data_IF_105898665253
#
_entry.id   IF_105898665253
#
_cell.length_a   1.000
_cell.length_b   1.000
_cell.length_c   1.000
_cell.angle_alpha   90.00
_cell.angle_beta   90.00
_cell.angle_gamma   90.00
#
_symmetry.space_group_name_H-M   'P 1'
#
loop_
_entity.id
_entity.type
_entity.pdbx_description
1 polymer ?
#
# COMPACT_ATOMS: atom_id res chain seq x y z
N UNK A 1 6.46 19.07 -21.59
CA UNK A 1 7.55 17.64 -21.67
C UNK A 1 7.55 16.36 -22.71
N UNK A 2 8.72 16.02 -23.07
CA UNK A 2 8.63 14.81 -24.08
C UNK A 2 7.41 15.46 -25.34
N UNK A 3 5.99 14.72 -24.67
CA UNK A 3 4.89 15.03 -26.28
C UNK A 3 4.86 16.68 -26.80
N UNK A 4 5.91 17.98 -25.34
CA UNK A 4 5.58 18.93 -26.30
C UNK A 4 7.23 19.36 -26.66
N UNK A 5 8.56 18.40 -27.15
CA UNK A 5 9.45 18.77 -27.10
C UNK A 5 10.78 18.58 -26.60
N UNK A 6 10.31 18.87 -25.07
CA UNK A 6 11.19 19.51 -24.08
C UNK A 6 11.99 17.61 -23.95
N UNK A 7 13.51 17.92 -23.23
CA UNK A 7 14.23 16.11 -23.43
C UNK A 7 13.68 15.19 -22.54
N UNK A 8 12.73 15.47 -21.42
CA UNK A 8 11.94 14.10 -21.01
C UNK A 8 12.59 13.68 -20.12
N UNK A 9 13.51 14.67 -18.88
CA UNK A 9 13.72 14.27 -17.94
C UNK A 9 12.56 14.13 -17.08
N UNK A 10 13.20 13.11 -16.49
CA UNK A 10 11.96 12.98 -15.18
C UNK A 10 12.71 13.55 -13.84
N UNK A 11 12.20 13.80 -12.81
CA UNK A 11 12.78 13.83 -11.80
C UNK A 11 12.97 12.68 -10.99
N UNK A 12 14.54 12.49 -10.56
CA UNK A 12 15.06 11.06 -10.22
C UNK A 12 13.80 10.74 -9.01
N UNK A 13 13.81 11.40 -8.10
CA UNK A 13 13.28 11.19 -6.37
C UNK A 13 11.62 10.94 -7.17
N UNK A 14 10.91 11.53 -7.79
CA UNK A 14 9.70 10.68 -8.11
C UNK A 14 10.08 9.46 -9.06
N UNK A 15 10.47 9.42 -9.75
CA UNK A 15 10.84 8.24 -10.57
C UNK A 15 11.33 6.87 -9.54
N UNK A 16 12.19 7.26 -8.23
CA UNK A 16 12.66 6.33 -7.75
C UNK A 16 11.16 6.12 -6.48
N UNK A 17 10.38 6.75 -5.99
CA UNK A 17 9.25 6.69 -5.17
C UNK A 17 8.36 5.83 -6.12
N UNK A 18 8.14 6.08 -7.84
CA UNK A 18 6.92 5.23 -8.31
C UNK A 18 7.86 3.70 -8.24
N UNK A 19 8.80 3.45 -8.40
CA UNK A 19 9.43 2.18 -8.46
C UNK A 19 9.71 1.66 -6.97
N UNK A 20 9.69 1.80 -6.03
CA UNK A 20 9.51 1.50 -4.44
C UNK A 20 7.83 1.03 -4.95
N UNK A 21 7.06 2.01 -5.10
CA UNK A 21 5.57 2.06 -5.10
C UNK A 21 5.01 0.51 -6.01
N UNK A 22 5.85 0.64 -7.04
CA UNK A 22 5.72 -1.07 -8.10
C UNK A 22 6.62 -2.13 -7.30
N UNK A 23 7.21 -1.93 -6.52
CA UNK A 23 7.73 -3.56 -5.70
C UNK A 23 7.30 -3.22 -4.62
N UNK A 24 6.39 -2.46 -3.89
CA UNK A 24 5.97 -2.54 -2.78
C UNK A 24 4.32 -3.28 -3.32
N UNK A 25 3.97 -3.02 -4.29
CA UNK A 25 2.47 -3.48 -5.03
C UNK A 25 2.97 -4.81 -5.53
N UNK A 26 3.70 -4.82 -6.09
CA UNK A 26 4.15 -6.86 -6.10
C UNK A 26 4.52 -7.81 -5.20
N UNK A 27 4.51 -7.23 -3.68
CA UNK A 27 5.12 -7.72 -2.75
C UNK A 27 3.27 -8.00 -2.00
N UNK A 28 2.51 -7.21 -2.34
CA UNK A 28 1.37 -6.80 -1.56
C UNK A 28 0.36 -7.79 -2.95
N UNK A 29 0.68 -7.98 -4.33
CA UNK A 29 -0.22 -8.50 -5.25
C UNK A 29 0.13 -9.89 -5.23
N UNK A 30 1.75 -10.06 -4.68
CA UNK A 30 2.37 -11.86 -4.84
C UNK A 30 2.27 -11.53 -3.98
N UNK A 31 2.23 -12.27 -2.66
CA UNK A 31 2.75 -12.86 -1.20
C UNK A 31 3.46 -13.69 -1.28
N UNK A 32 2.76 -15.26 -2.10
CA UNK A 32 3.62 -16.38 -2.29
C UNK A 32 5.29 -16.08 -2.98
N UNK A 33 5.89 -15.12 -3.44
CA UNK A 33 7.01 -14.80 -4.06
C UNK A 33 8.00 -14.96 -2.84
N UNK A 34 9.14 -15.66 -2.86
CA UNK A 34 10.30 -15.64 -1.96
C UNK A 34 10.77 -14.45 -1.41
N UNK A 35 10.99 -13.03 -1.95
CA UNK A 35 10.70 -11.88 -1.27
C UNK A 35 9.73 -11.60 -0.40
N UNK A 36 8.56 -11.70 -1.04
CA UNK A 36 7.16 -11.39 0.01
C UNK A 36 7.51 -12.35 1.26
N UNK A 37 7.30 -13.41 1.66
CA UNK A 37 7.63 -14.63 2.21
C UNK A 37 8.95 -13.84 3.42
N UNK A 38 10.08 -13.74 2.73
CA UNK A 38 11.31 -13.61 3.85
C UNK A 38 10.97 -12.50 4.10
N UNK A 39 10.13 -11.27 3.69
CA UNK A 39 9.93 -9.75 4.23
C UNK A 39 8.70 -10.03 5.04
N UNK A 40 7.93 -10.95 5.08
CA UNK A 40 6.58 -11.14 6.10
C UNK A 40 7.57 -11.78 7.39
N UNK A 41 7.83 -13.10 7.01
CA UNK A 41 8.72 -13.20 7.84
C UNK A 41 9.70 -13.04 9.00
N UNK A 42 9.96 -11.67 8.36
CA UNK A 42 10.84 -11.20 8.89
C UNK A 42 9.95 -9.66 9.79
N UNK A 43 9.63 -9.15 9.29
CA UNK A 43 9.08 -7.37 9.42
C UNK A 43 7.18 -7.36 9.62
N UNK A 44 6.81 -8.48 8.95
CA UNK A 44 5.25 -8.32 9.78
C UNK A 44 4.67 -9.52 9.67
N UNK A 45 5.17 -10.50 10.80
CA UNK A 45 4.43 -12.42 10.54
C UNK A 45 2.57 -12.35 11.15
N UNK A 46 2.00 -11.13 11.67
CA UNK A 46 1.13 -11.13 12.66
C UNK A 46 0.36 -10.36 11.84
N UNK A 47 0.93 -9.27 10.96
CA UNK A 47 0.01 -8.34 10.66
C UNK A 47 0.13 -7.97 9.07
N UNK A 48 -0.72 -7.72 7.96
CA UNK A 48 -0.74 -7.12 6.71
C UNK A 48 0.04 -6.31 6.60
N UNK A 49 0.93 -6.43 5.16
CA UNK A 49 1.98 -6.20 4.76
C UNK A 49 1.39 -4.54 4.77
N UNK A 50 0.51 -4.08 4.54
CA UNK A 50 -0.31 -2.11 4.63
C UNK A 50 -0.23 -2.23 5.90
N UNK A 51 -0.64 -3.00 7.18
CA UNK A 51 -0.24 -2.40 8.07
C UNK A 51 1.11 -2.41 9.08
N UNK A 52 1.95 -2.85 8.40
CA UNK A 52 3.35 -3.15 8.72
C UNK A 52 3.85 -1.95 9.06
N UNK A 53 4.81 -1.83 10.22
CA UNK A 53 5.39 -0.78 11.06
C UNK A 53 6.74 -0.76 10.44
N UNK A 54 7.17 0.20 10.40
CA UNK A 54 9.30 0.30 10.14
C UNK A 54 9.34 0.28 11.84
N UNK A 55 10.43 -0.89 11.44
CA UNK A 55 11.23 -0.86 13.11
C UNK A 55 12.71 0.04 13.50
N UNK A 56 13.19 0.69 14.59
CA UNK A 56 14.33 1.43 14.46
C UNK A 56 15.16 0.90 14.26
N UNK A 57 15.58 -0.69 14.05
CA UNK A 57 16.86 -1.23 13.49
C UNK A 57 16.26 -2.11 11.87
N UNK A 58 15.54 -1.66 11.31
CA UNK A 58 15.07 -2.12 10.21
C UNK A 58 16.18 -2.07 9.17
N UNK A 59 15.92 -3.11 7.60
CA UNK A 59 17.19 -2.75 6.81
C UNK A 59 16.69 -1.22 6.46
N UNK A 60 17.78 -0.79 5.11
CA UNK A 60 17.15 0.11 4.62
C UNK A 60 16.18 -0.28 3.58
N UNK A 61 16.06 -1.22 2.76
CA UNK A 61 15.53 -2.06 1.72
C UNK A 61 13.87 -2.26 2.31
N UNK A 62 14.16 -2.25 3.34
CA UNK A 62 12.73 -2.44 4.32
C UNK A 62 11.83 -0.70 4.20
N UNK A 63 13.06 -0.16 5.00
CA UNK A 63 11.75 1.08 4.86
C UNK A 63 11.64 1.62 3.84
N UNK A 64 12.83 1.42 2.50
CA UNK A 64 12.21 2.10 0.94
C UNK A 64 10.95 1.54 0.65
N UNK A 65 10.80 0.31 0.77
CA UNK A 65 9.59 -0.38 0.80
C UNK A 65 8.26 0.15 1.18
N UNK A 66 8.71 -0.02 3.11
CA UNK A 66 7.72 1.22 3.17
C UNK A 66 7.51 2.50 2.35
N UNK A 67 8.37 3.43 2.41
CA UNK A 67 7.56 4.31 1.83
C UNK A 67 7.07 4.04 0.30
N UNK A 68 7.33 3.11 -0.37
CA UNK A 68 6.64 2.75 -1.20
C UNK A 68 4.78 2.27 -0.79
N UNK A 69 4.97 1.52 0.11
CA UNK A 69 3.61 0.87 0.55
C UNK A 69 2.78 2.12 1.32
N UNK A 70 3.22 3.04 1.73
CA UNK A 70 2.56 4.47 2.04
C UNK A 70 2.20 5.16 1.05
N UNK A 71 2.80 5.01 -0.27
CA UNK A 71 2.47 5.85 -1.29
C UNK A 71 1.25 5.25 -2.03
N UNK A 72 1.08 3.96 -2.21
CA UNK A 72 -0.02 3.41 -2.37
C UNK A 72 -1.38 3.37 -1.26
N UNK A 73 -1.08 3.19 0.02
CA UNK A 73 -2.18 3.51 0.94
C UNK A 73 -3.27 4.76 0.66
N UNK A 74 -2.31 5.58 -0.09
CA UNK A 74 -3.21 6.83 -0.20
C UNK A 74 -4.26 6.75 -1.50
N UNK A 75 -3.89 6.11 -2.37
CA UNK A 75 -4.51 5.78 -3.55
C UNK A 75 -5.34 4.27 -3.84
N UNK A 76 -5.11 3.59 -2.85
CA UNK A 76 -5.51 1.80 -2.98
C UNK A 76 -7.40 1.93 -2.23
N UNK A 77 -8.10 1.33 -2.94
CA UNK A 77 -9.29 1.25 -3.15
C UNK A 77 -9.64 -0.12 -2.95
N UNK A 78 -11.23 -0.58 -2.27
CA UNK A 78 -11.56 -2.00 -2.69
C UNK A 78 -11.74 -1.94 -3.96
N UNK A 79 -11.82 -3.19 -4.18
CA UNK A 79 -13.15 -3.72 -5.41
C UNK A 79 -13.84 -4.79 -4.63
N UNK A 80 -15.05 -5.01 -4.45
CA UNK A 80 -16.09 -5.75 -3.48
C UNK A 80 -16.26 -6.85 -4.66
N UNK A 81 -15.79 -8.23 -3.80
CA UNK A 81 -16.22 -9.17 -4.17
C UNK A 81 -17.51 -9.67 -3.15
N UNK A 82 -17.36 -10.68 -2.22
CA UNK A 82 -18.44 -11.07 -1.48
C UNK A 82 -18.18 -10.39 -0.21
N UNK A 83 -17.42 -9.71 -0.14
CA UNK A 83 -17.47 -8.92 1.16
C UNK A 83 -16.90 -8.90 3.05
N UNK A 84 -16.62 -10.46 2.66
CA UNK A 84 -16.23 -10.81 3.84
C UNK A 84 -14.79 -10.57 4.62
N UNK A 85 -14.03 -9.87 3.92
CA UNK A 85 -12.25 -9.70 4.13
C UNK A 85 -12.56 -7.48 4.43
N UNK A 86 -14.20 -7.29 3.73
CA UNK A 86 -13.80 -5.87 4.57
C UNK A 86 -14.28 -5.47 5.84
N UNK A 87 -13.43 -4.60 6.18
CA UNK A 87 -14.37 -3.48 8.01
C UNK A 87 -15.07 -2.47 7.50
N UNK A 88 -16.21 -2.76 7.40
CA UNK A 88 -17.52 -1.75 7.08
C UNK A 88 -16.72 -0.34 6.99
N UNK A 89 -16.76 -0.08 8.26
CA UNK A 89 -16.29 1.25 9.04
C UNK A 89 -14.56 1.73 8.92
N UNK A 90 -14.04 1.57 8.77
CA UNK A 90 -12.37 1.01 8.44
C UNK A 90 -12.12 1.38 6.80
N UNK A 91 -12.18 0.49 6.22
CA UNK A 91 -12.04 0.32 4.98
C UNK A 91 -12.23 1.20 4.28
N UNK A 92 -11.75 1.74 3.16
CA UNK A 92 -12.18 2.84 2.12
C UNK A 92 -12.59 2.23 0.86
N UNK A 93 -14.01 1.45 0.87
CA UNK A 93 -15.13 0.53 0.12
C UNK A 93 -15.61 1.38 -0.52
N UNK A 94 -16.45 2.54 -0.41
CA UNK A 94 -18.02 3.22 -0.91
C UNK A 94 -17.58 3.84 -2.50
N UNK A 95 -16.08 3.99 -2.97
CA UNK A 95 -15.94 4.73 -3.84
C UNK A 95 -14.75 4.07 -4.68
N UNK A 96 -14.80 3.39 -5.78
CA UNK A 96 -13.69 2.98 -6.81
C UNK A 96 -12.62 4.06 -7.37
N UNK A 97 -13.06 5.65 -7.01
CA UNK A 97 -12.59 6.73 -7.54
C UNK A 97 -11.22 7.37 -6.58
N UNK A 98 -11.95 7.11 -5.40
CA UNK A 98 -11.91 7.98 -4.44
C UNK A 98 -11.47 7.14 -2.70
N UNK A 99 -11.19 6.97 -2.26
CA UNK A 99 -10.84 6.22 -0.82
C UNK A 99 -11.58 6.94 -0.34
N UNK A 100 -13.37 6.80 0.34
CA UNK A 100 -14.10 6.99 0.88
C UNK A 100 -14.93 5.78 1.98
N UNK A 101 -14.81 6.11 3.29
CA UNK A 101 -15.34 5.42 4.16
C UNK A 101 -16.73 6.45 4.96
N UNK A 102 -17.42 4.89 5.08
CA UNK A 102 -18.82 5.53 5.89
C UNK A 102 -18.54 6.75 7.10
N UNK A 103 -19.26 7.82 7.08
CA UNK A 103 -19.43 9.07 8.21
C UNK A 103 -20.91 8.63 9.09
N UNK A 104 -20.04 8.21 9.99
CA UNK A 104 -21.20 8.69 11.36
C UNK A 104 -20.37 7.58 12.60
N UNK A 105 -21.06 7.60 14.19
CA UNK A 105 -20.60 7.14 15.12
C UNK A 105 -20.94 5.58 14.81
N UNK A 106 -19.40 5.20 14.75
CA UNK A 106 -19.45 3.20 14.86
C UNK A 106 -20.19 2.47 15.87
N UNK A 107 -21.09 1.74 15.11
CA UNK A 107 -21.52 1.02 16.24
C UNK A 107 -21.23 -0.07 17.06
N UNK A 108 -21.32 -0.17 18.24
CA UNK A 108 -20.86 -0.48 19.75
C UNK A 108 -20.79 -2.16 19.05
N UNK A 109 -21.87 -2.74 18.59
CA UNK A 109 -21.84 -4.02 17.85
C UNK A 109 -20.63 -4.36 16.84
N UNK A 110 -20.01 -3.50 16.37
CA UNK A 110 -18.80 -3.46 15.12
C UNK A 110 -17.57 -2.91 15.51
N UNK A 111 -17.36 -2.85 16.82
CA UNK A 111 -15.67 -2.45 17.34
C UNK A 111 -14.77 -3.82 17.46
#
# INVERSE_FOLDING_TARGET
PKQFGGLGFKDINNFNDALLAKLSWSILTNPQCLLAKILAGKYHKHSSFLDSSVPNLSSHGWRSLCIGKDLLKKKLGWVIGNGESIKVWSDPWLSLNTPLQPMGPVPENTQ
#
